data_IF_163829669776
#
_entry.id   IF_163829669776
#
_cell.length_a   1.000
_cell.length_b   1.000
_cell.length_c   1.000
_cell.angle_alpha   90.00
_cell.angle_beta   90.00
_cell.angle_gamma   90.00
#
_symmetry.space_group_name_H-M   'P 1'
#
loop_
_entity.id
_entity.type
_entity.pdbx_description
1 polymer ?
#
# COMPACT_ATOMS: atom_id res chain seq x y z
N UNK A 1 -1.86 20.72 -5.99
CA UNK A 1 -1.54 19.70 -5.34
C UNK A 1 -2.60 18.62 -4.97
N UNK A 2 -2.41 17.02 -5.01
CA UNK A 2 -3.50 16.42 -4.88
C UNK A 2 -4.52 16.43 -3.23
N UNK A 3 -5.55 16.83 -3.23
CA UNK A 3 -6.38 16.95 -1.61
C UNK A 3 -7.67 16.07 -1.77
N UNK A 4 -7.72 15.26 -0.79
CA UNK A 4 -8.96 14.77 -0.54
C UNK A 4 -10.08 15.92 0.07
N UNK A 5 -9.16 16.74 1.11
CA UNK A 5 -10.21 17.51 1.26
C UNK A 5 -10.79 18.49 0.45
N UNK A 6 -9.80 19.02 -0.46
CA UNK A 6 -10.30 19.56 -1.67
C UNK A 6 -11.76 19.44 -2.59
N UNK A 7 -12.06 17.57 -2.85
CA UNK A 7 -12.90 17.12 -2.61
C UNK A 7 -14.04 16.99 -1.82
N UNK A 8 -13.68 17.25 -0.55
CA UNK A 8 -14.45 17.47 0.38
C UNK A 8 -15.11 18.70 0.35
N UNK A 9 -14.88 19.57 0.21
CA UNK A 9 -15.27 21.18 -0.30
C UNK A 9 -15.99 21.35 -1.78
N UNK A 10 -15.63 20.67 -2.80
CA UNK A 10 -16.40 20.16 -4.02
C UNK A 10 -17.85 19.17 -3.45
N UNK A 11 -17.73 18.55 -2.66
CA UNK A 11 -19.04 17.78 -2.27
C UNK A 11 -19.77 18.75 -1.37
N UNK A 12 -19.54 19.99 -0.20
CA UNK A 12 -20.29 20.96 0.15
C UNK A 12 -20.75 22.16 -1.16
N UNK A 13 -19.81 22.38 -1.81
CA UNK A 13 -20.83 23.23 -3.06
C UNK A 13 -21.34 22.56 -4.04
N UNK A 14 -21.77 21.21 -4.19
CA UNK A 14 -22.68 20.50 -4.94
C UNK A 14 -23.91 20.79 -3.52
N UNK A 15 -23.88 20.22 -2.37
CA UNK A 15 -24.93 20.16 -1.41
C UNK A 15 -25.46 21.79 -1.46
N UNK A 16 -24.61 22.57 -1.23
CA UNK A 16 -25.06 24.01 -0.93
C UNK A 16 -25.76 24.57 -2.57
N UNK A 17 -25.74 24.24 -3.51
CA UNK A 17 -25.88 24.71 -4.98
C UNK A 17 -26.95 24.00 -5.19
N UNK A 18 -27.28 22.68 -4.96
CA UNK A 18 -28.40 21.66 -5.34
C UNK A 18 -29.43 21.71 -4.03
N UNK A 19 -28.89 22.10 -2.67
CA UNK A 19 -30.35 22.04 -1.92
C UNK A 19 -30.41 20.76 -1.75
N UNK A 20 -29.54 19.38 -2.15
CA UNK A 20 -29.59 18.06 -1.80
C UNK A 20 -28.51 17.61 -1.15
N UNK A 21 -28.45 16.59 -0.23
CA UNK A 21 -27.32 15.36 0.08
C UNK A 21 -26.41 15.18 -0.98
N UNK A 22 -25.17 15.03 -0.85
CA UNK A 22 -24.03 14.49 -1.66
C UNK A 22 -24.35 13.15 -2.31
N UNK A 23 -24.95 12.29 -1.16
CA UNK A 23 -25.50 10.96 -1.94
C UNK A 23 -26.90 10.62 -2.62
N UNK A 24 -27.89 11.84 -2.32
CA UNK A 24 -28.84 11.74 -3.34
C UNK A 24 -29.01 12.81 -4.53
N UNK A 25 -27.83 13.52 -4.79
CA UNK A 25 -27.00 14.12 -5.77
C UNK A 25 -26.77 12.94 -6.70
N UNK A 26 -25.83 12.16 -6.07
CA UNK A 26 -25.03 11.38 -6.70
C UNK A 26 -25.80 10.24 -7.49
N UNK A 27 -26.92 9.55 -6.31
CA UNK A 27 -27.60 9.02 -6.65
C UNK A 27 -28.73 8.94 -8.12
N UNK A 28 -29.65 10.30 -8.33
CA UNK A 28 -30.30 10.92 -8.65
C UNK A 28 -29.34 11.01 -10.39
N UNK A 29 -28.21 11.60 -10.10
CA UNK A 29 -27.54 12.33 -10.96
C UNK A 29 -26.84 11.50 -11.80
N UNK A 30 -26.25 10.41 -11.20
CA UNK A 30 -25.18 9.30 -11.45
C UNK A 30 -26.09 7.97 -12.06
N UNK A 31 -26.00 7.74 -10.43
CA UNK A 31 -26.50 5.93 -10.04
C UNK A 31 -27.22 5.88 -10.64
N UNK A 32 -28.24 6.23 -11.07
CA UNK A 32 -29.77 5.86 -11.38
C UNK A 32 -29.69 6.13 -13.14
N UNK A 33 -29.00 7.00 -13.83
CA UNK A 33 -28.85 7.80 -14.85
C UNK A 33 -27.97 6.53 -16.01
N UNK A 34 -26.88 6.11 -15.31
CA UNK A 34 -25.77 4.91 -15.64
C UNK A 34 -26.77 3.28 -15.27
N UNK A 35 -27.50 3.18 -14.59
CA UNK A 35 -28.31 2.30 -13.54
C UNK A 35 -27.03 1.52 -13.19
N UNK A 36 -26.44 2.24 -12.21
CA UNK A 36 -25.53 1.49 -11.43
C UNK A 36 -25.98 1.10 -9.75
N UNK A 37 -26.60 0.01 -10.44
CA UNK A 37 -27.78 -0.87 -8.96
C UNK A 37 -26.91 -1.31 -7.96
N UNK A 38 -25.89 -1.43 -8.12
CA UNK A 38 -25.04 -2.01 -7.12
C UNK A 38 -23.87 -0.85 -6.65
N UNK A 39 -24.48 0.19 -6.59
CA UNK A 39 -23.44 1.55 -6.08
C UNK A 39 -23.82 2.26 -5.18
N UNK A 40 -23.18 2.83 -4.48
CA UNK A 40 -23.93 3.81 -3.04
C UNK A 40 -23.00 4.83 -2.53
N UNK A 41 -23.43 6.03 -1.84
CA UNK A 41 -22.59 6.51 -1.02
C UNK A 41 -22.85 6.48 0.42
N UNK A 42 -23.90 5.43 0.59
CA UNK A 42 -24.54 4.89 1.78
C UNK A 42 -24.23 3.72 1.97
N UNK A 43 -23.48 2.95 3.65
CA UNK A 43 -23.73 1.80 3.50
C UNK A 43 -25.30 1.43 4.10
N UNK A 44 -26.23 1.17 3.16
CA UNK A 44 -27.21 -0.29 3.40
C UNK A 44 -27.04 -1.02 3.49
N UNK A 45 -27.96 -1.43 4.21
CA UNK A 45 -28.44 -3.18 4.30
C UNK A 45 -27.85 -3.92 2.91
N UNK A 46 -28.33 -3.38 1.64
CA UNK A 46 -27.29 -4.68 0.53
C UNK A 46 -26.40 -4.17 0.06
N UNK A 47 -25.54 -2.61 0.50
CA UNK A 47 -24.21 -3.15 0.56
C UNK A 47 -23.23 -3.83 1.67
N UNK A 48 -24.18 -3.83 3.06
CA UNK A 48 -23.74 -4.70 3.77
C UNK A 48 -22.98 -5.94 3.76
N UNK A 49 -24.59 -6.51 2.82
CA UNK A 49 -24.69 -7.90 2.58
C UNK A 49 -23.49 -8.57 1.58
N UNK A 50 -22.86 -7.19 0.86
CA UNK A 50 -22.07 -8.04 -0.33
C UNK A 50 -20.86 -7.15 -0.63
N UNK A 51 -20.85 -6.75 0.71
CA UNK A 51 -19.49 -5.93 0.49
C UNK A 51 -18.34 -6.60 1.21
N UNK A 52 -16.95 -6.58 0.24
CA UNK A 52 -16.01 -7.71 0.34
C UNK A 52 -15.28 -7.44 1.79
N UNK A 53 -14.80 -8.52 2.82
CA UNK A 53 -13.64 -7.71 3.96
C UNK A 53 -12.62 -7.54 3.35
N UNK A 54 -12.12 -6.16 4.25
CA UNK A 54 -10.85 -5.85 4.23
C UNK A 54 -9.50 -6.70 4.74
N UNK A 55 -8.39 -6.06 3.81
CA UNK A 55 -6.98 -7.50 4.06
C UNK A 55 -6.49 -5.87 4.57
N UNK A 56 -5.65 -6.20 5.78
CA UNK A 56 -4.53 -4.67 5.90
C UNK A 56 -3.55 -5.72 4.89
N UNK A 57 -2.08 -5.09 5.35
CA UNK A 57 -0.79 -5.41 5.01
C UNK A 57 -0.25 -6.58 5.34
N UNK A 58 -0.53 -6.93 6.48
CA UNK A 58 0.01 -8.09 6.89
C UNK A 58 -0.82 -9.33 6.48
N UNK A 59 -2.26 -9.39 6.22
CA UNK A 59 -2.65 -9.83 5.31
C UNK A 59 -3.78 -10.27 6.12
N UNK A 60 -4.16 -10.19 7.68
CA UNK A 60 -4.97 -9.85 8.66
C UNK A 60 -6.08 -9.23 8.21
N UNK A 61 -7.70 -9.76 8.40
CA UNK A 61 -8.48 -8.71 8.02
C UNK A 61 -8.65 -7.93 8.90
N UNK A 62 -9.53 -6.59 8.94
CA UNK A 62 -9.20 -5.07 9.06
C UNK A 62 -10.98 -4.88 9.36
N UNK A 63 -11.40 -4.01 9.93
CA UNK A 63 -12.62 -3.13 9.92
C UNK A 63 -12.65 -2.38 8.73
N UNK A 64 -13.86 -2.60 8.04
CA UNK A 64 -14.08 -1.71 7.29
C UNK A 64 -14.84 -0.38 8.07
N UNK A 65 -14.01 0.36 7.22
CA UNK A 65 -14.44 1.91 7.01
C UNK A 65 -15.51 2.74 6.23
N UNK A 66 -15.95 3.37 7.09
CA UNK A 66 -16.83 4.57 6.23
C UNK A 66 -16.06 5.73 6.30
N UNK A 67 -15.87 6.59 5.23
CA UNK A 67 -15.87 7.75 5.07
C UNK A 67 -16.28 8.62 4.97
N UNK A 68 -16.20 9.86 5.43
CA UNK A 68 -17.13 11.10 5.79
C UNK A 68 -16.88 12.33 4.73
N UNK A 69 -15.65 12.14 4.03
CA UNK A 69 -14.89 12.40 2.75
C UNK A 69 -15.45 11.82 1.42
N UNK A 70 -16.98 12.00 1.62
CA UNK A 70 -17.36 10.80 0.28
C UNK A 70 -17.35 11.00 -1.00
N UNK A 71 -17.22 12.48 -1.57
CA UNK A 71 -16.86 12.61 -2.79
C UNK A 71 -14.97 12.30 -3.13
N UNK A 72 -14.61 12.07 -2.09
CA UNK A 72 -13.25 11.94 -2.47
C UNK A 72 -12.92 10.39 -2.25
N UNK A 73 -13.64 9.57 -1.22
CA UNK A 73 -13.35 8.11 -0.26
C UNK A 73 -14.43 7.35 -0.27
N UNK A 74 -15.84 7.86 -0.77
CA UNK A 74 -16.78 6.96 -0.22
C UNK A 74 -17.50 6.19 -0.82
N UNK A 75 -17.29 5.79 -2.15
CA UNK A 75 -18.28 5.02 -3.58
C UNK A 75 -17.84 3.66 -2.64
N UNK A 76 -19.33 2.97 -2.40
CA UNK A 76 -18.89 1.38 -2.54
C UNK A 76 -20.04 1.47 -4.05
N UNK A 77 -18.83 0.28 -4.68
CA UNK A 77 -19.28 -0.36 -6.02
C UNK A 77 -18.61 -1.49 -6.32
N UNK A 78 -19.12 -1.75 -7.23
CA UNK A 78 -18.72 -2.94 -8.17
C UNK A 78 -17.78 -3.20 -9.83
N UNK A 79 -16.92 -4.32 -9.99
CA UNK A 79 -16.41 -3.77 -11.03
C UNK A 79 -17.11 -3.37 -12.64
N UNK A 80 -18.59 -4.69 -12.24
CA UNK A 80 -19.77 -4.23 -13.36
C UNK A 80 -19.87 -2.63 -13.46
N UNK A 81 -20.52 -1.82 -12.44
CA UNK A 81 -21.12 -0.65 -12.34
C UNK A 81 -19.91 0.01 -12.66
N UNK A 82 -18.54 0.18 -12.52
CA UNK A 82 -17.98 0.89 -12.58
C UNK A 82 -17.28 0.47 -14.33
N UNK A 83 -17.50 -0.35 -14.49
CA UNK A 83 -17.42 -1.05 -16.31
C UNK A 83 -18.18 0.32 -16.96
N UNK A 84 -19.54 0.23 -16.44
CA UNK A 84 -20.43 1.27 -17.13
C UNK A 84 -20.26 2.26 -16.93
N UNK A 85 -20.02 3.07 -15.90
CA UNK A 85 -19.19 4.74 -15.61
C UNK A 85 -18.13 4.24 -16.95
N UNK A 86 -17.01 3.53 -17.19
CA UNK A 86 -16.32 3.44 -17.80
C UNK A 86 -16.91 4.19 -19.36
N UNK A 87 -18.14 3.06 -19.79
CA UNK A 87 -18.14 3.07 -20.92
C UNK A 87 -18.94 4.74 -21.11
N UNK A 88 -19.66 4.87 -20.09
CA UNK A 88 -19.78 6.21 -20.54
C UNK A 88 -19.02 7.11 -20.79
N UNK A 89 -17.37 7.39 -20.09
CA UNK A 89 -17.23 8.21 -20.17
C UNK A 89 -16.07 8.18 -22.18
N UNK A 90 -16.32 6.94 -22.32
CA UNK A 90 -15.50 6.27 -23.67
C UNK A 90 -16.72 7.11 -24.53
N UNK A 91 -17.85 6.79 -24.70
CA UNK A 91 -19.08 7.43 -25.00
C UNK A 91 -18.90 8.49 -25.31
N UNK A 92 -19.13 9.41 -24.25
CA UNK A 92 -19.01 10.87 -24.18
C UNK A 92 -17.72 11.32 -25.11
N UNK A 93 -16.40 10.86 -24.64
CA UNK A 93 -15.41 11.45 -25.91
C UNK A 93 -15.55 11.54 -27.61
N UNK A 94 -16.26 9.53 -27.48
CA UNK A 94 -16.04 9.30 -28.93
C UNK A 94 -17.34 9.77 -29.67
N UNK A 95 -18.28 10.37 -28.91
CA UNK A 95 -20.09 9.82 -30.07
C UNK A 95 -19.84 10.95 -30.70
N UNK A 96 -20.67 10.79 -31.70
CA UNK A 96 -21.47 11.37 -32.58
C UNK A 96 -22.93 11.06 -33.21
N UNK A 97 -23.39 10.14 -32.33
CA UNK A 97 -24.50 9.47 -31.68
C UNK A 97 -25.74 10.10 -30.75
N UNK A 98 -26.94 9.64 -30.91
CA UNK A 98 -27.66 10.08 -29.92
C UNK A 98 -28.22 9.28 -28.65
N UNK A 99 -27.01 8.71 -28.28
CA UNK A 99 -27.37 7.45 -27.34
C UNK A 99 -27.59 8.73 -25.82
N UNK A 100 -27.86 8.58 -24.95
CA UNK A 100 -27.82 8.94 -23.92
C UNK A 100 -26.67 9.50 -23.11
N UNK A 101 -26.06 10.29 -23.35
CA UNK A 101 -24.91 10.79 -22.65
C UNK A 101 -24.88 11.32 -21.56
N UNK A 102 -24.28 11.27 -20.23
CA UNK A 102 -24.44 12.24 -19.33
C UNK A 102 -23.51 12.86 -19.05
N UNK A 103 -22.73 12.91 -19.68
CA UNK A 103 -21.67 14.13 -20.27
C UNK A 103 -21.55 14.40 -21.53
N UNK A 104 -21.70 15.66 -22.22
CA UNK A 104 -20.92 16.26 -23.32
C UNK A 104 -19.82 15.90 -23.91
N UNK A 105 -19.35 15.82 -24.83
CA UNK A 105 -17.75 15.83 -25.45
C UNK A 105 -17.08 16.28 -25.28
N UNK A 106 -17.65 17.74 -25.24
CA UNK A 106 -16.80 19.14 -24.72
C UNK A 106 -16.71 18.63 -23.51
N UNK A 107 -17.35 18.57 -22.46
CA UNK A 107 -17.36 18.22 -21.03
C UNK A 107 -16.59 17.28 -20.28
N UNK A 108 -16.70 15.90 -21.31
CA UNK A 108 -15.44 14.76 -21.01
C UNK A 108 -13.89 15.28 -21.56
N UNK A 109 -14.01 15.78 -22.80
CA UNK A 109 -12.71 16.88 -23.12
C UNK A 109 -12.27 17.79 -21.93
N UNK A 110 -13.15 18.38 -21.67
CA UNK A 110 -12.25 19.21 -20.35
C UNK A 110 -12.33 18.60 -19.55
N UNK A 111 -13.07 17.53 -18.78
CA UNK A 111 -11.87 16.70 -17.35
C UNK A 111 -10.81 16.03 -18.02
N UNK A 112 -11.11 15.54 -19.00
CA UNK A 112 -9.57 14.54 -19.19
C UNK A 112 -8.99 15.39 -19.79
N UNK A 113 -8.71 16.50 -19.87
CA UNK A 113 -7.82 17.54 -19.95
C UNK A 113 -6.75 18.09 -18.98
N UNK A 114 -5.26 17.45 -19.33
CA UNK A 114 -4.81 18.11 -18.07
C UNK A 114 -4.77 19.57 -17.87
N UNK A 115 -4.83 19.68 -16.75
CA UNK A 115 -4.74 21.41 -16.30
C UNK A 115 -3.12 21.48 -15.41
N UNK A 116 -2.54 20.46 -14.48
CA UNK A 116 -1.74 20.66 -14.18
C UNK A 116 -0.82 19.65 -14.15
N UNK A 117 0.67 19.34 -14.73
CA UNK A 117 0.93 18.17 -15.24
C UNK A 117 0.32 17.40 -15.88
N UNK A 118 -0.01 15.66 -15.10
CA UNK A 118 -1.04 15.10 -15.63
C UNK A 118 -2.09 15.24 -15.17
N UNK A 119 -2.92 15.52 -14.19
CA UNK A 119 -3.76 15.63 -13.30
C UNK A 119 -4.87 16.87 -14.30
N UNK A 120 -6.23 16.25 -14.76
CA UNK A 120 -7.32 17.15 -15.14
C UNK A 120 -8.35 17.07 -14.26
N UNK A 121 -9.53 17.26 -13.82
CA UNK A 121 -10.50 17.22 -13.62
C UNK A 121 -10.98 15.72 -12.64
N UNK A 122 -10.11 15.41 -11.64
CA UNK A 122 -10.60 14.32 -10.81
C UNK A 122 -9.85 13.17 -11.95
N UNK A 123 -9.18 13.29 -12.73
CA UNK A 123 -8.17 12.02 -13.82
C UNK A 123 -6.80 12.33 -14.23
N UNK A 124 -6.38 11.39 -14.05
CA UNK A 124 -4.72 11.36 -13.96
C UNK A 124 -4.54 10.81 -15.65
N UNK A 125 -3.94 11.66 -16.44
CA UNK A 125 -3.48 11.49 -17.69
C UNK A 125 -2.21 11.03 -17.70
N UNK A 126 -1.67 9.52 -18.79
CA UNK A 126 -0.16 9.17 -18.76
C UNK A 126 -0.39 8.95 -20.03
N UNK A 127 0.47 9.61 -21.00
CA UNK A 127 0.79 9.44 -22.41
C UNK A 127 1.46 8.03 -22.67
N UNK A 128 1.31 6.69 -23.29
CA UNK A 128 2.21 5.66 -23.74
C UNK A 128 3.04 6.19 -24.96
N UNK A 129 3.88 4.80 -25.04
CA UNK A 129 5.50 5.36 -26.12
C UNK A 129 4.47 5.37 -27.71
N UNK A 130 3.75 4.86 -27.51
CA UNK A 130 2.71 4.85 -29.05
C UNK A 130 2.19 6.10 -29.60
N UNK A 131 2.37 6.79 -28.61
CA UNK A 131 1.14 8.49 -28.80
C UNK A 131 0.26 8.26 -28.16
N UNK A 132 -0.53 7.34 -27.61
CA UNK A 132 -1.94 6.78 -27.12
C UNK A 132 -1.80 7.90 -25.58
N UNK A 133 -2.95 8.09 -25.02
CA UNK A 133 -3.13 8.22 -23.78
C UNK A 133 -3.90 7.53 -23.32
N UNK A 134 -3.59 7.16 -22.02
CA UNK A 134 -4.20 6.49 -20.32
C UNK A 134 -4.98 7.79 -20.21
N UNK A 135 -6.33 7.13 -19.49
CA UNK A 135 -6.73 8.53 -18.63
C UNK A 135 -7.67 7.89 -17.38
N UNK A 136 -7.83 8.08 -16.19
CA UNK A 136 -8.09 7.70 -15.48
C UNK A 136 -8.10 7.59 -13.49
N UNK A 137 -8.03 6.89 -12.92
CA UNK A 137 -7.64 7.23 -11.53
C UNK A 137 -7.72 5.92 -10.45
N UNK A 138 -6.55 6.35 -9.69
CA UNK A 138 -6.97 5.01 -8.63
C UNK A 138 -7.27 5.02 -7.95
N UNK A 139 -7.32 4.47 -6.70
CA UNK A 139 -8.07 4.55 -5.15
C UNK A 139 -7.36 3.81 -4.48
N UNK A 140 -7.19 4.39 -3.04
CA UNK A 140 -6.17 3.77 -2.09
C UNK A 140 -6.86 3.95 -0.90
N UNK A 141 -8.03 3.27 -0.20
CA UNK A 141 -9.04 3.55 1.11
C UNK A 141 -8.08 2.47 1.92
N UNK A 142 -8.47 2.34 3.36
CA UNK A 142 -7.25 0.90 4.07
C UNK A 142 -7.94 -0.19 3.82
N UNK A 143 -7.44 -0.59 3.61
CA UNK A 143 -7.69 -2.63 2.77
C UNK A 143 -8.08 -2.50 1.96
N UNK A 144 -8.10 -1.29 0.86
CA UNK A 144 -8.60 -1.71 -0.15
C UNK A 144 -8.24 -0.85 -1.49
N UNK A 145 -8.13 -1.67 -3.01
CA UNK A 145 -7.54 -1.05 -3.77
C UNK A 145 -8.16 -0.93 -5.16
N UNK A 146 -7.91 0.26 -5.88
CA UNK A 146 -9.23 0.07 -7.36
C UNK A 146 -8.24 0.79 -8.36
N UNK A 147 -8.49 0.45 -9.26
CA UNK A 147 -8.23 1.48 -10.49
C UNK A 147 -9.06 1.19 -11.46
N UNK A 148 -9.37 2.56 -12.29
CA UNK A 148 -10.24 2.83 -13.73
C UNK A 148 -9.07 3.72 -14.59
N UNK A 149 -9.11 3.18 -15.56
CA UNK A 149 -8.37 3.56 -16.71
C UNK A 149 -9.12 3.08 -18.21
N UNK A 150 -8.95 4.12 -19.16
CA UNK A 150 -9.56 4.00 -20.10
C UNK A 150 -8.71 4.58 -21.32
N UNK A 151 -8.56 3.72 -22.17
CA UNK A 151 -7.63 4.66 -23.44
C UNK A 151 -8.72 4.78 -24.93
N UNK A 152 -9.05 6.29 -24.66
CA UNK A 152 -10.44 6.76 -25.49
C UNK A 152 -10.58 6.44 -26.61
N UNK A 153 -8.78 6.96 -27.60
CA UNK A 153 -8.76 6.01 -28.83
C UNK A 153 -8.49 5.10 -29.62
N UNK A 154 -8.35 4.17 -28.37
CA UNK A 154 -8.78 2.60 -28.59
C UNK A 154 -10.17 1.80 -28.40
N UNK A 155 -11.30 2.84 -28.39
CA UNK A 155 -12.56 2.64 -27.37
C UNK A 155 -12.42 1.32 -26.00
N UNK A 156 -10.98 1.47 -25.46
CA UNK A 156 -10.60 0.36 -24.70
C UNK A 156 -10.62 0.95 -23.13
N UNK A 157 -11.10 0.03 -22.02
CA UNK A 157 -10.95 0.60 -20.70
C UNK A 157 -10.24 -1.07 -19.89
N UNK A 158 -10.39 -0.94 -18.41
CA UNK A 158 -10.39 -1.62 -17.60
C UNK A 158 -10.60 -0.74 -15.93
N UNK A 159 -11.13 -1.67 -15.58
CA UNK A 159 -11.81 -1.74 -13.96
C UNK A 159 -10.84 -2.83 -13.00
N UNK A 160 -10.17 -2.85 -12.20
CA UNK A 160 -9.63 -3.46 -11.70
C UNK A 160 -9.67 -2.90 -9.68
N UNK A 161 -10.49 -4.13 -8.57
CA UNK A 161 -10.76 -3.54 -7.60
C UNK A 161 -10.10 -5.08 -6.97
N UNK A 162 -9.71 -4.66 -5.50
CA UNK A 162 -9.19 -5.56 -4.61
C UNK A 162 -9.36 -4.94 -3.08
N UNK A 163 -9.41 -6.32 -2.45
CA UNK A 163 -9.68 -6.00 -1.16
C UNK A 163 -8.84 -6.00 -0.02
N UNK A 164 -7.11 -5.69 -0.15
CA UNK A 164 -6.28 -5.59 0.36
C UNK A 164 -5.34 -4.63 0.19
N UNK A 165 -4.48 -3.87 1.40
CA UNK A 165 -3.66 -2.84 1.01
C UNK A 165 -2.60 -3.45 0.13
N UNK A 166 -2.45 -4.56 0.18
CA UNK A 166 -0.98 -4.91 -0.63
C UNK A 166 -1.68 -5.63 -2.46
N UNK A 167 -3.05 -5.04 -2.69
CA UNK A 167 -3.33 -5.21 -3.97
C UNK A 167 -2.58 -4.02 -5.03
N UNK A 168 -2.44 -3.14 -4.67
CA UNK A 168 -1.50 -2.03 -5.16
C UNK A 168 -0.28 -3.02 -6.52
N UNK A 169 0.49 -3.78 -5.79
CA UNK A 169 1.68 -4.77 -6.99
C UNK A 169 0.26 -5.41 -7.65
N UNK A 170 -0.34 -6.00 -7.19
CA UNK A 170 -1.09 -6.80 -8.44
C UNK A 170 -1.78 -5.67 -9.50
N UNK A 171 -2.67 -4.97 -8.93
CA UNK A 171 -2.95 -3.52 -10.08
C UNK A 171 -2.17 -3.16 -10.93
N UNK A 172 -0.46 -2.63 -10.30
CA UNK A 172 0.29 -2.65 -11.46
C UNK A 172 0.56 -3.20 -12.19
N UNK A 173 0.71 -4.74 -11.94
CA UNK A 173 0.99 -5.66 -12.72
C UNK A 173 -0.11 -6.07 -13.74
N UNK A 174 -0.75 -5.70 -13.60
CA UNK A 174 -2.56 -6.08 -14.36
C UNK A 174 -2.17 -4.93 -15.38
N UNK A 175 -2.30 -3.54 -15.16
CA UNK A 175 -2.11 -2.29 -15.30
C UNK A 175 -0.96 -2.65 -17.19
N UNK A 176 0.46 -3.09 -16.20
CA UNK A 176 0.89 -2.99 -17.43
C UNK A 176 0.98 -3.96 -18.69
N UNK A 177 0.32 -4.95 -17.90
CA UNK A 177 -0.43 -6.16 -19.23
C UNK A 177 -1.11 -5.72 -19.67
N UNK A 178 -1.75 -5.00 -19.39
CA UNK A 178 -2.98 -4.30 -20.32
C UNK A 178 -2.52 -3.30 -21.22
N UNK A 179 -2.09 -2.11 -20.70
CA UNK A 179 -1.36 -0.95 -21.43
C UNK A 179 -0.43 -1.80 -22.74
N UNK A 180 0.36 -2.78 -22.22
CA UNK A 180 1.37 -3.63 -23.66
C UNK A 180 0.32 -4.24 -24.24
N UNK A 181 -0.73 -4.60 -23.87
CA UNK A 181 -1.57 -5.50 -25.14
C UNK A 181 -2.71 -4.78 -25.64
N UNK A 182 -2.66 -3.74 -24.82
CA UNK A 182 -3.55 -2.40 -25.37
C UNK A 182 -2.72 -1.36 -26.86
N UNK A 183 -1.62 -1.77 -26.62
CA UNK A 183 -0.53 -1.23 -27.41
C UNK A 183 -0.09 -2.01 -28.84
N UNK A 184 -0.88 -3.22 -28.59
CA UNK A 184 -0.10 -4.25 -30.09
C UNK A 184 0.60 -5.29 -29.37
N UNK A 185 1.81 -5.18 -28.12
CA UNK A 185 2.41 -5.74 -27.90
C UNK A 185 2.29 -7.46 -27.18
N UNK A 186 2.97 -8.47 -27.53
CA UNK A 186 3.31 -9.61 -27.16
C UNK A 186 3.35 -9.62 -25.91
N UNK A 187 2.47 -10.47 -24.91
CA UNK A 187 2.34 -10.12 -23.28
C UNK A 187 2.84 -12.08 -22.95
N UNK A 188 3.05 -12.62 -23.78
CA UNK A 188 3.81 -14.26 -23.59
C UNK A 188 4.65 -14.04 -22.88
N UNK A 189 5.56 -13.38 -22.81
CA UNK A 189 6.67 -13.66 -21.91
C UNK A 189 7.27 -12.32 -20.92
N UNK A 190 6.48 -11.74 -20.61
CA UNK A 190 6.19 -9.93 -20.54
C UNK A 190 5.90 -10.64 -19.30
N UNK A 191 7.34 -10.25 -17.89
CA UNK A 191 7.30 -10.16 -16.76
C UNK A 191 7.27 -8.91 -16.08
N UNK A 192 6.17 -8.04 -15.15
CA UNK A 192 6.25 -7.07 -15.35
C UNK A 192 6.68 -6.68 -13.64
N UNK A 193 7.97 -6.04 -13.97
CA UNK A 193 8.98 -5.95 -12.79
C UNK A 193 9.22 -4.90 -12.69
N UNK A 194 8.55 -3.94 -11.63
CA UNK A 194 9.32 -2.62 -10.73
C UNK A 194 10.78 -2.54 -10.47
N UNK A 195 10.93 -1.82 -10.91
CA UNK A 195 12.51 -1.84 -11.24
C UNK A 195 12.80 -1.15 -9.77
N UNK A 196 12.51 -0.36 -8.91
CA UNK A 196 12.19 -0.01 -7.23
C UNK A 196 12.20 -1.38 -6.42
N UNK A 197 10.92 -2.18 -7.08
CA UNK A 197 10.95 -3.36 -6.02
C UNK A 197 11.41 -4.32 -6.34
N UNK A 198 12.17 -4.54 -7.25
CA UNK A 198 13.52 -5.34 -7.76
C UNK A 198 14.67 -5.17 -6.73
N UNK A 199 15.13 -4.30 -6.84
CA UNK A 199 16.03 -3.17 -6.28
C UNK A 199 16.13 -3.67 -4.28
N UNK A 200 14.74 -3.26 -4.23
CA UNK A 200 14.05 -3.53 -2.34
C UNK A 200 14.16 -5.34 -2.53
N UNK A 201 14.06 -5.79 -3.46
CA UNK A 201 13.76 -7.20 -3.17
C UNK A 201 15.17 -7.79 -2.46
N UNK A 202 16.56 -7.63 -3.83
CA UNK A 202 17.62 -7.84 -3.15
C UNK A 202 18.87 -7.38 -2.32
N UNK A 203 18.26 -6.21 -2.20
CA UNK A 203 18.44 -5.43 -0.85
C UNK A 203 17.87 -6.09 0.19
N UNK A 204 17.00 -6.41 0.41
CA UNK A 204 16.13 -7.41 1.22
C UNK A 204 17.06 -8.98 1.24
N UNK A 205 16.85 -9.97 0.29
CA UNK A 205 17.85 -11.22 0.57
C UNK A 205 19.21 -10.59 0.79
N UNK A 206 19.49 -9.68 0.47
CA UNK A 206 21.52 -9.77 1.11
C UNK A 206 21.35 -9.69 2.68
N UNK A 207 20.22 -8.27 3.24
CA UNK A 207 20.40 -8.27 4.59
C UNK A 207 19.52 -9.32 5.39
N UNK A 208 19.03 -10.21 4.92
CA UNK A 208 18.67 -11.55 5.26
C UNK A 208 19.80 -12.54 5.89
N UNK A 209 20.15 -12.19 4.99
CA UNK A 209 21.63 -13.66 4.67
C UNK A 209 22.84 -12.90 5.81
N UNK A 210 23.12 -11.84 5.28
CA UNK A 210 23.85 -10.97 6.49
C UNK A 210 23.14 -11.22 7.95
N UNK A 211 22.00 -11.09 7.89
CA UNK A 211 21.72 -11.27 9.53
C UNK A 211 21.38 -12.87 9.87
N UNK A 212 20.98 -13.74 9.00
CA UNK A 212 21.35 -15.56 9.50
C UNK A 212 22.69 -15.41 9.72
N UNK A 213 23.78 -15.08 8.97
CA UNK A 213 25.21 -15.78 9.23
C UNK A 213 25.33 -14.96 10.73
N UNK A 214 25.14 -13.48 10.59
CA UNK A 214 25.30 -13.09 12.16
C UNK A 214 25.08 -14.08 13.05
N UNK A 215 23.60 -14.47 13.15
CA UNK A 215 22.84 -15.46 14.08
C UNK A 215 23.38 -16.46 14.39
N UNK A 216 23.94 -17.58 13.23
CA UNK A 216 24.61 -18.23 13.14
C UNK A 216 25.52 -18.49 14.04
N UNK A 217 26.93 -17.12 13.78
CA UNK A 217 28.08 -16.87 14.33
C UNK A 217 27.23 -16.77 16.37
N UNK A 218 26.91 -16.19 16.27
CA UNK A 218 25.93 -15.86 17.69
C UNK A 218 25.59 -17.53 18.41
N UNK A 219 24.87 -18.16 17.70
CA UNK A 219 23.99 -19.65 18.44
C UNK A 219 26.01 -20.52 18.69
N UNK A 220 27.03 -20.30 17.68
CA UNK A 220 28.38 -20.87 17.42
C UNK A 220 28.36 -20.56 18.96
N UNK A 221 29.03 -19.21 19.19
CA UNK A 221 29.27 -18.20 20.14
C UNK A 221 28.76 -18.77 21.62
N UNK A 222 26.76 -18.87 21.35
CA UNK A 222 26.29 -19.00 22.92
C UNK A 222 26.89 -20.93 22.92
N UNK A 223 27.49 -21.18 22.07
CA UNK A 223 27.21 -22.47 22.58
C UNK A 223 28.65 -22.89 22.84
N UNK A 224 29.40 -22.49 22.36
CA UNK A 224 31.10 -22.25 22.96
C UNK A 224 31.22 -21.48 24.03
N UNK A 225 30.16 -20.84 25.02
CA UNK A 225 30.01 -20.44 25.87
C UNK A 225 30.12 -18.68 25.98
N UNK A 226 30.50 -18.58 25.08
CA UNK A 226 31.03 -16.80 24.71
C UNK A 226 29.56 -16.20 25.01
N UNK A 227 28.55 -15.97 25.72
CA UNK A 227 27.52 -15.41 25.36
C UNK A 227 27.51 -13.61 25.42
N UNK A 228 28.74 -13.12 24.89
CA UNK A 228 29.26 -11.46 25.25
C UNK A 228 28.57 -10.98 23.72
N UNK A 229 27.84 -10.37 23.80
CA UNK A 229 26.89 -9.21 22.93
C UNK A 229 27.02 -7.84 22.55
N UNK A 230 27.44 -7.31 21.44
CA UNK A 230 27.21 -5.80 21.56
C UNK A 230 28.54 -5.16 22.61
N UNK A 231 29.92 -4.94 21.46
CA UNK A 231 31.36 -4.95 21.77
C UNK A 231 32.19 -5.10 23.47
N UNK A 232 33.33 -5.15 23.22
CA UNK A 232 34.00 -5.57 24.65
C UNK A 232 33.63 -4.38 25.50
N UNK A 233 32.93 -3.56 25.87
CA UNK A 233 32.72 -2.79 26.89
C UNK A 233 32.45 -3.39 28.38
N UNK A 234 33.23 -3.43 28.62
CA UNK A 234 33.62 -4.00 30.52
C UNK A 234 32.50 -3.12 30.86
N UNK A 235 32.09 -3.39 31.66
CA UNK A 235 31.48 -3.36 33.18
C UNK A 235 29.99 -3.79 33.73
N UNK A 236 30.37 -3.67 35.49
CA UNK A 236 29.35 -4.16 36.21
C UNK A 236 27.97 -3.62 36.28
N UNK A 237 27.82 -2.41 35.27
CA UNK A 237 26.82 -1.22 35.74
C UNK A 237 25.44 -1.78 35.39
N UNK A 238 24.26 -1.28 36.37
CA UNK A 238 22.56 -1.31 35.99
C UNK A 238 22.25 -1.05 34.59
N UNK A 239 23.15 0.14 34.01
CA UNK A 239 23.16 0.84 32.94
C UNK A 239 23.24 0.57 31.72
N UNK A 240 24.01 -0.74 31.27
CA UNK A 240 24.84 -1.29 30.67
C UNK A 240 23.79 -2.68 30.28
N UNK A 241 23.25 -3.13 31.59
CA UNK A 241 22.21 -3.75 30.77
C UNK A 241 21.03 -3.52 30.68
N UNK A 242 20.80 -1.96 31.00
CA UNK A 242 19.30 -1.24 30.53
C UNK A 242 19.56 -0.78 29.08
N UNK A 243 20.97 -0.30 28.84
CA UNK A 243 20.92 -0.30 27.08
C UNK A 243 21.21 -1.29 26.37
N UNK A 244 21.41 -2.78 26.96
CA UNK A 244 21.24 -3.81 25.72
C UNK A 244 20.00 -4.44 25.37
N UNK A 245 19.10 -3.93 26.44
CA UNK A 245 17.65 -4.84 26.33
C UNK A 245 16.87 -3.55 25.61
N UNK A 246 17.18 -2.25 26.08
CA UNK A 246 16.38 -1.05 25.74
C UNK A 246 16.60 -0.78 23.96
N UNK A 247 17.64 -0.81 23.37
CA UNK A 247 18.56 -0.32 22.06
C UNK A 247 17.69 -1.21 21.07
N UNK A 248 17.53 -2.75 21.57
CA UNK A 248 17.30 -3.44 20.19
C UNK A 248 15.81 -3.23 20.54
N UNK A 249 15.22 -3.40 21.25
CA UNK A 249 13.62 -2.99 21.71
C UNK A 249 13.05 -1.83 20.49
N UNK A 250 14.09 -0.95 21.27
CA UNK A 250 13.72 0.60 20.46
C UNK A 250 13.85 0.31 18.83
N UNK A 251 14.58 -0.23 18.84
CA UNK A 251 15.22 -0.72 16.95
C UNK A 251 14.02 -1.45 16.27
N UNK A 252 13.66 -2.58 16.81
CA UNK A 252 12.12 -3.38 16.11
C UNK A 252 11.19 -2.14 16.56
N UNK A 253 10.54 -1.64 17.37
CA UNK A 253 9.49 -0.72 17.39
C UNK A 253 9.65 -0.02 16.54
N UNK A 254 10.88 1.09 16.40
CA UNK A 254 11.27 1.91 14.62
C UNK A 254 11.05 1.23 13.56
N UNK A 255 11.95 0.01 13.39
CA UNK A 255 11.34 -0.70 12.31
C UNK A 255 10.21 -0.77 12.22
N UNK A 256 9.27 -1.56 13.00
CA UNK A 256 7.75 -1.59 12.55
C UNK A 256 6.93 -0.53 12.30
N UNK A 257 7.11 0.99 12.79
CA UNK A 257 6.40 1.68 12.82
C UNK A 257 6.88 2.51 11.35
N UNK A 258 8.18 2.80 11.02
CA UNK A 258 8.27 2.78 9.93
C UNK A 258 8.02 2.26 8.61
N UNK A 259 7.62 0.77 8.70
CA UNK A 259 7.28 0.17 7.88
C UNK A 259 5.82 0.33 7.60
N UNK A 260 5.18 -0.28 9.21
CA UNK A 260 3.89 -0.50 9.04
C UNK A 260 3.32 0.55 10.23
N UNK A 261 3.54 1.33 10.21
CA UNK A 261 3.11 2.11 11.55
C UNK A 261 2.43 3.02 10.49
N UNK A 262 1.64 3.88 11.10
CA UNK A 262 0.59 5.16 10.61
C UNK A 262 0.74 6.13 10.18
N UNK A 263 1.84 6.54 11.16
CA UNK A 263 1.87 7.57 12.54
C UNK A 263 3.02 8.63 11.62
N UNK A 264 4.31 8.48 11.06
CA UNK A 264 5.11 8.95 11.43
C UNK A 264 5.58 9.29 9.57
N UNK A 265 5.21 9.16 8.41
CA UNK A 265 5.34 9.50 7.19
C UNK A 265 4.99 10.77 6.35
N UNK A 266 3.67 10.07 6.27
CA UNK A 266 2.68 10.01 5.12
C UNK A 266 3.19 9.22 4.28
N UNK A 267 4.43 8.87 4.14
CA UNK A 267 4.78 7.63 3.68
C UNK A 267 4.68 6.29 4.04
N UNK A 268 3.75 5.64 3.75
CA UNK A 268 3.68 4.09 4.19
C UNK A 268 4.39 2.92 3.51
N UNK A 269 5.55 2.67 3.45
CA UNK A 269 6.26 1.95 2.63
C UNK A 269 5.56 0.74 2.49
N UNK A 270 5.58 0.09 3.55
CA UNK A 270 4.80 -1.58 3.37
C UNK A 270 3.62 -1.84 2.33
N UNK A 271 2.75 -1.08 1.83
CA UNK A 271 2.25 -1.08 0.91
C UNK A 271 3.00 -1.45 -0.78
N UNK A 272 4.50 -0.92 -0.80
CA UNK A 272 5.41 -0.75 -2.04
C UNK A 272 6.44 -1.57 -1.50
N UNK A 273 6.25 -2.74 -0.48
CA UNK A 273 7.53 -3.70 -0.44
C UNK A 273 6.49 -4.94 -0.90
N UNK A 274 7.98 -5.71 -1.67
CA UNK A 274 7.09 -7.31 -1.98
C UNK A 274 6.90 -8.12 -0.98
N UNK A 275 5.52 -8.84 -0.93
CA UNK A 275 5.29 -9.63 -0.16
C UNK A 275 6.30 -10.37 0.20
N UNK A 276 7.43 -10.85 -0.41
CA UNK A 276 8.72 -11.71 -0.01
C UNK A 276 9.35 -10.60 1.00
N UNK A 277 8.89 -10.01 1.15
CA UNK A 277 9.92 -8.76 2.33
C UNK A 277 9.53 -8.93 3.50
N UNK A 278 8.21 -9.42 3.82
CA UNK A 278 7.57 -9.76 5.26
C UNK A 278 8.37 -10.56 6.15
N UNK A 279 8.96 -11.15 5.50
CA UNK A 279 9.77 -12.13 6.50
C UNK A 279 11.36 -11.61 6.91
N UNK A 280 11.73 -10.47 6.24
CA UNK A 280 12.97 -9.86 6.75
C UNK A 280 12.25 -8.65 7.87
N UNK A 281 10.67 -8.16 8.20
CA UNK A 281 10.56 -7.95 9.23
C UNK A 281 10.58 -8.76 10.47
N UNK A 282 10.14 -10.08 10.17
CA UNK A 282 10.34 -11.28 11.52
C UNK A 282 11.54 -11.15 11.30
N UNK A 283 12.35 -11.19 10.37
CA UNK A 283 13.82 -12.10 10.72
C UNK A 283 14.55 -10.41 11.92
N UNK A 284 13.97 -9.18 11.37
CA UNK A 284 14.60 -8.08 11.85
C UNK A 284 13.86 -7.96 13.57
N UNK A 285 13.20 -8.56 13.40
CA UNK A 285 11.59 -8.70 14.94
C UNK A 285 12.92 -9.52 15.94
N UNK A 286 12.83 -10.89 15.15
CA UNK A 286 13.32 -11.84 16.04
C UNK A 286 14.70 -12.10 16.32
N UNK A 287 15.47 -10.75 15.70
CA UNK A 287 16.56 -10.78 16.11
C UNK A 287 16.84 -9.48 17.39
N UNK A 288 15.88 -8.58 17.21
CA UNK A 288 16.07 -7.79 18.42
C UNK A 288 15.39 -8.26 19.40
N UNK A 289 14.96 -9.35 19.88
CA UNK A 289 14.06 -10.08 20.40
C UNK A 289 14.82 -11.10 21.09
N UNK A 290 16.31 -11.41 20.41
CA UNK A 290 17.03 -12.77 20.73
C UNK A 290 18.44 -11.40 21.32
N UNK A 291 18.31 -10.27 20.75
CA UNK A 291 19.25 -9.62 21.27
C UNK A 291 18.72 -9.00 22.72
N UNK A 292 17.26 -8.74 22.78
CA UNK A 292 16.79 -8.44 24.36
C UNK A 292 17.48 -9.36 25.59
N UNK A 293 16.85 -10.37 25.00
CA UNK A 293 16.97 -11.72 25.85
C UNK A 293 18.38 -12.47 26.11
N UNK A 294 19.15 -11.53 25.26
CA UNK A 294 20.91 -11.87 25.42
C UNK A 294 20.95 -10.58 26.64
N UNK A 295 20.66 -9.80 26.68
CA UNK A 295 20.64 -8.74 27.34
C UNK A 295 20.58 -9.11 28.98
N UNK A 296 19.41 -9.87 28.98
CA UNK A 296 18.77 -10.11 30.57
C UNK A 296 19.94 -11.32 31.01
N UNK A 297 19.91 -12.42 30.23
CA UNK A 297 21.29 -13.26 30.59
C UNK A 297 22.75 -13.11 30.44
N UNK A 298 23.30 -12.26 30.61
CA UNK A 298 24.88 -11.82 30.29
C UNK A 298 25.83 -13.29 30.51
N UNK A 299 27.06 -13.44 30.25
CA UNK A 299 27.49 -15.15 30.75
C UNK A 299 28.10 -13.92 32.04
N UNK A 300 28.58 -14.57 33.17
CA UNK A 300 29.45 -14.13 34.06
C UNK A 300 30.69 -14.57 34.13
N UNK A 301 31.88 -13.82 33.88
CA UNK A 301 33.35 -14.47 33.86
C UNK A 301 33.49 -14.85 34.87
N UNK A 302 33.52 -16.75 35.11
CA UNK A 302 34.27 -17.40 36.30
C UNK A 302 35.55 -16.73 36.16
N UNK A 303 35.95 -16.38 37.38
CA UNK A 303 36.89 -16.09 37.71
C UNK A 303 37.89 -17.30 37.96
N UNK A 304 38.53 -17.84 37.34
CA UNK A 304 39.49 -18.94 37.59
C UNK A 304 40.82 -18.11 38.91
N UNK A 305 40.01 -18.51 40.11
CA UNK A 305 40.90 -18.09 41.53
C UNK A 305 41.90 -19.35 40.97
N UNK A 306 43.28 -18.85 41.01
CA UNK A 306 44.15 -19.45 40.91
C UNK A 306 44.64 -20.19 42.22
N UNK A 307 44.58 -20.81 42.66
CA UNK A 307 44.72 -21.25 44.05
C UNK A 307 46.27 -21.65 43.53
N UNK A 308 47.45 -20.89 44.42
CA UNK A 308 48.54 -20.45 44.37
C UNK A 308 48.83 -22.40 45.92
N UNK A 309 49.37 -23.36 45.32
CA UNK A 309 49.85 -23.82 46.09
C UNK A 309 50.97 -23.49 46.86
N UNK A 310 51.00 -22.83 48.07
CA UNK A 310 51.87 -22.55 48.81
C UNK A 310 51.45 -24.17 50.42
N UNK A 311 52.78 -25.08 49.72
CA UNK A 311 53.03 -26.30 50.46
C UNK A 311 54.46 -26.59 50.16
N UNK A 312 55.86 -26.29 50.24
CA UNK A 312 56.23 -27.22 51.36
C UNK A 312 57.35 -26.18 52.41
N UNK A 313 57.51 -26.69 53.90
CA UNK A 313 58.30 -26.33 54.43
C UNK A 313 59.67 -25.43 54.12
#
# INVERSE_FOLDING_TARGET
>A
KYSGGGYTILQLIVEEVTGMTFEDYMKKEIIDKLTLNNSSFILDKNIEENISSSYGVLGNEIPGYIYTEKAAAGLFTTTTDLCKFMIANLEGYNKSTKSRTLISKENINLIHTPVKNTYGLGYVTKELENGYKTIGHGGSNRGWRSNFTIIPERNSGVVILTNSDNGTNLLINIMSYWEKYSMGESIENYKPENGFVKIIKYVSIGLFFVLSLYMLSIIVKIRKGKRVFISKVQYKSLLSKVIRIIIPVLIGIIWWVIFYGQVVIKLTIAPMLPYECKWITWAVTTWCILFAISGIFPKEKVHHKIYNNHKYN
#
